data_IF_524964563018
#
_entry.id   IF_524964563018
#
_cell.length_a   1.000
_cell.length_b   1.000
_cell.length_c   1.000
_cell.angle_alpha   90.00
_cell.angle_beta   90.00
_cell.angle_gamma   90.00
#
_symmetry.space_group_name_H-M   'P 1'
#
loop_
_entity.id
_entity.type
_entity.pdbx_description
1 polymer ?
#
# COMPACT_ATOMS: atom_id res chain seq x y z
N UNK A 1 13.69 17.62 -11.28
CA UNK A 1 12.88 17.11 -10.52
C UNK A 1 13.25 16.50 -9.05
N UNK A 2 13.13 17.04 -7.94
CA UNK A 2 13.44 16.74 -6.93
C UNK A 2 12.66 15.18 -6.32
N UNK A 3 13.68 14.46 -6.05
CA UNK A 3 13.50 12.72 -5.75
C UNK A 3 13.03 12.69 -3.77
N UNK A 4 11.82 12.18 -3.57
CA UNK A 4 11.30 11.85 -2.34
C UNK A 4 12.38 10.70 -1.61
N UNK A 5 12.59 11.36 0.23
CA UNK A 5 13.74 10.83 0.47
C UNK A 5 12.48 9.53 0.95
N UNK A 6 12.36 8.27 0.60
CA UNK A 6 11.80 7.39 1.17
C UNK A 6 12.43 6.44 2.51
N UNK A 7 13.75 6.71 2.74
CA UNK A 7 14.46 6.03 3.66
C UNK A 7 14.43 6.59 4.93
N UNK A 8 13.86 7.07 5.59
CA UNK A 8 13.36 7.67 6.72
C UNK A 8 12.64 6.70 8.02
N UNK A 9 13.89 6.81 9.30
CA UNK A 9 12.78 6.42 10.59
C UNK A 9 13.54 5.11 10.44
N UNK A 10 13.64 4.45 11.79
CA UNK A 10 14.54 3.42 12.26
C UNK A 10 14.15 1.81 10.77
N UNK A 11 15.12 1.09 11.49
CA UNK A 11 15.58 -0.25 10.56
C UNK A 11 14.10 -0.80 10.59
N UNK A 12 13.08 -0.40 11.38
CA UNK A 12 11.90 -1.30 11.46
C UNK A 12 10.50 -0.70 10.84
N UNK A 13 11.05 0.63 10.96
CA UNK A 13 9.89 1.35 9.80
C UNK A 13 9.79 1.08 8.22
N UNK A 14 11.37 0.78 8.25
CA UNK A 14 11.42 0.70 6.85
C UNK A 14 10.97 -0.77 6.64
N UNK A 15 11.08 -1.62 6.66
CA UNK A 15 11.11 -3.13 6.67
C UNK A 15 9.63 -3.32 6.84
N UNK A 16 8.67 -2.19 7.67
CA UNK A 16 7.33 -1.95 7.98
C UNK A 16 6.86 -1.29 6.41
N UNK A 17 7.43 -0.66 5.84
CA UNK A 17 7.01 0.38 4.91
C UNK A 17 7.38 0.01 3.34
N UNK A 18 8.61 -1.30 3.16
CA UNK A 18 8.40 -2.63 2.23
C UNK A 18 7.57 -3.17 1.92
N UNK A 19 7.10 -3.93 3.35
CA UNK A 19 6.47 -5.18 3.42
C UNK A 19 4.95 -4.38 3.54
N UNK A 20 4.18 -3.00 3.60
CA UNK A 20 3.27 -2.71 3.09
C UNK A 20 3.04 -2.51 1.47
N UNK A 21 4.16 -2.20 0.65
CA UNK A 21 3.74 -1.53 -0.60
C UNK A 21 3.82 -2.91 -1.52
N UNK A 22 3.63 -3.89 -0.83
CA UNK A 22 3.80 -5.17 -1.74
C UNK A 22 2.28 -5.96 -1.10
N UNK A 23 2.17 -6.41 -2.68
CA UNK A 23 1.06 -7.60 -2.16
C UNK A 23 1.28 -9.05 -2.37
N UNK A 24 1.25 -10.00 -1.46
CA UNK A 24 1.33 -11.27 -1.09
C UNK A 24 0.40 -12.30 -1.80
N UNK A 25 0.61 -13.56 -2.27
CA UNK A 25 -0.31 -14.35 -2.68
C UNK A 25 -0.11 -15.57 -1.95
N UNK A 26 1.02 -15.59 -0.76
CA UNK A 26 1.01 -16.25 0.07
C UNK A 26 1.29 -16.13 1.36
N UNK A 27 1.23 -16.39 2.41
CA UNK A 27 1.85 -16.22 3.75
C UNK A 27 2.96 -16.72 3.67
N UNK A 28 3.50 -18.20 3.12
CA UNK A 28 4.80 -18.28 2.82
C UNK A 28 5.83 -17.25 2.29
N UNK A 29 5.60 -16.81 0.96
CA UNK A 29 6.25 -16.10 0.18
C UNK A 29 6.62 -14.62 1.18
N UNK A 30 5.31 -13.87 1.60
CA UNK A 30 5.30 -12.76 2.68
C UNK A 30 6.51 -12.94 3.78
N UNK A 31 6.39 -14.08 4.29
CA UNK A 31 7.69 -14.89 5.35
C UNK A 31 8.91 -14.63 4.95
N UNK A 32 9.18 -15.13 4.06
CA UNK A 32 10.07 -15.31 3.41
C UNK A 32 10.63 -14.07 3.01
N UNK A 33 10.06 -13.39 2.32
CA UNK A 33 10.08 -11.75 2.30
C UNK A 33 10.39 -10.70 3.13
N UNK A 34 9.76 -11.10 4.62
CA UNK A 34 10.36 -10.72 5.59
C UNK A 34 11.44 -10.94 6.48
N UNK A 35 11.74 -11.98 6.15
CA UNK A 35 12.76 -12.61 6.40
C UNK A 35 14.28 -12.18 5.80
N UNK A 36 14.12 -12.48 4.51
CA UNK A 36 15.17 -11.29 3.65
C UNK A 36 15.51 -9.95 3.83
N UNK A 37 14.45 -9.35 3.96
CA UNK A 37 14.33 -7.70 3.85
C UNK A 37 14.59 -8.11 5.91
N UNK A 38 14.50 -8.27 6.27
CA UNK A 38 15.24 -8.12 7.81
C UNK A 38 16.70 -8.36 7.67
N UNK A 39 17.23 -9.65 7.38
CA UNK A 39 18.45 -9.38 7.17
C UNK A 39 19.39 -8.39 6.53
N UNK A 40 18.70 -7.89 5.15
CA UNK A 40 19.22 -6.89 4.98
C UNK A 40 19.55 -5.54 5.63
N UNK A 41 18.41 -5.36 6.03
CA UNK A 41 18.59 -4.41 6.66
C UNK A 41 19.31 -3.92 8.18
N UNK A 42 19.22 -5.12 8.74
CA UNK A 42 19.77 -5.64 10.25
C UNK A 42 21.20 -6.62 9.96
N UNK A 43 21.77 -6.06 8.58
CA UNK A 43 23.28 -6.39 8.26
C UNK A 43 24.43 -6.28 9.40
N UNK A 44 24.78 -7.31 10.06
CA UNK A 44 25.68 -7.02 10.94
C UNK A 44 26.73 -5.99 10.49
N UNK A 45 27.32 -4.90 11.56
CA UNK A 45 28.31 -3.92 10.72
C UNK A 45 28.17 -3.02 9.43
N UNK A 46 26.62 -3.23 9.21
CA UNK A 46 26.54 -2.27 7.85
C UNK A 46 25.79 -1.25 8.85
N UNK A 47 26.00 0.22 7.78
CA UNK A 47 25.23 1.21 8.65
C UNK A 47 23.70 0.51 7.79
N UNK A 48 22.29 1.97 8.37
CA UNK A 48 21.01 1.50 7.84
C UNK A 48 20.99 1.86 6.29
N UNK A 49 20.55 1.25 5.87
CA UNK A 49 20.03 1.08 4.42
C UNK A 49 19.48 2.70 4.17
N UNK A 50 20.33 3.19 3.28
CA UNK A 50 20.09 5.02 2.69
C UNK A 50 19.38 5.27 0.81
N UNK A 51 19.17 3.69 0.27
CA UNK A 51 19.06 3.79 -0.92
C UNK A 51 18.25 2.78 -1.76
N UNK A 52 17.77 2.48 -2.73
CA UNK A 52 16.92 1.83 -3.28
C UNK A 52 18.14 0.35 -3.78
N UNK A 53 19.32 1.15 -4.35
CA UNK A 53 19.92 0.50 -4.97
C UNK A 53 21.02 -0.67 -3.79
N UNK A 54 21.10 0.55 -3.07
CA UNK A 54 21.68 -0.10 -1.65
C UNK A 54 21.13 -1.31 -0.87
N UNK A 55 19.54 -1.23 -0.75
CA UNK A 55 18.47 -2.62 -0.44
C UNK A 55 18.62 -3.10 -1.24
N UNK A 56 19.12 -2.95 -3.18
CA UNK A 56 18.39 -4.32 -3.74
C UNK A 56 20.27 -5.01 -3.99
N UNK A 57 21.47 -4.21 -3.66
CA UNK A 57 22.80 -5.21 -3.39
C UNK A 57 22.60 -6.22 -2.17
N UNK A 58 21.82 -5.69 -0.99
CA UNK A 58 22.19 -6.46 0.27
C UNK A 58 21.06 -7.24 0.34
N UNK A 59 19.80 -7.37 -0.36
CA UNK A 59 19.19 -8.32 -0.79
C UNK A 59 19.40 -9.75 -1.88
N UNK A 60 20.22 -9.40 -2.83
CA UNK A 60 20.65 -10.16 -3.69
C UNK A 60 21.64 -10.91 -3.16
N UNK A 61 20.70 -12.17 -3.58
CA UNK A 61 21.09 -13.67 -2.89
C UNK A 61 22.80 -14.07 -2.65
N UNK A 62 23.84 -13.66 -3.81
CA UNK A 62 25.39 -13.86 -3.18
C UNK A 62 25.92 -13.20 -2.15
N UNK A 63 25.57 -11.52 -2.32
CA UNK A 63 25.59 -10.46 -1.31
C UNK A 63 24.90 -11.15 0.08
N UNK A 64 23.66 -11.64 -0.12
CA UNK A 64 23.03 -11.71 1.59
C UNK A 64 23.53 -13.00 1.74
N UNK A 65 24.03 -14.20 1.23
CA UNK A 65 24.73 -15.01 1.80
C UNK A 65 26.35 -15.07 2.50
N UNK A 66 27.08 -14.05 1.40
CA UNK A 66 28.31 -13.68 1.53
C UNK A 66 28.43 -12.57 3.52
N UNK A 67 27.65 -11.71 3.59
CA UNK A 67 27.68 -11.11 4.78
C UNK A 67 26.90 -12.12 6.00
N UNK A 68 26.16 -12.98 5.43
CA UNK A 68 26.03 -13.65 6.87
C UNK A 68 26.67 -15.13 7.08
N UNK A 69 27.68 -15.45 6.16
CA UNK A 69 28.90 -16.62 5.97
C UNK A 69 29.43 -16.62 7.43
N UNK A 70 29.02 -17.95 8.17
CA UNK A 70 29.04 -18.40 9.14
C UNK A 70 28.76 -18.17 10.26
N UNK A 71 27.41 -17.59 10.08
CA UNK A 71 26.24 -17.23 10.93
C UNK A 71 25.14 -18.05 11.32
N UNK A 72 24.46 -18.36 12.40
CA UNK A 72 22.77 -19.09 12.27
C UNK A 72 22.60 -18.56 11.00
N UNK A 73 21.93 -17.59 10.43
CA UNK A 73 21.31 -17.07 9.71
C UNK A 73 21.77 -17.84 8.29
N UNK A 74 22.59 -18.15 8.13
CA UNK A 74 23.13 -18.54 6.40
C UNK A 74 22.24 -20.22 6.74
N UNK A 75 22.39 -20.97 7.66
CA UNK A 75 21.40 -22.40 7.40
C UNK A 75 20.23 -21.68 7.11
N UNK A 76 19.39 -20.79 7.97
CA UNK A 76 18.36 -20.69 6.79
C UNK A 76 18.22 -20.21 5.46
N UNK A 77 19.21 -19.57 5.06
CA UNK A 77 19.08 -18.68 3.92
C UNK A 77 19.37 -20.09 2.56
N UNK A 78 20.31 -21.09 3.25
CA UNK A 78 20.87 -22.33 2.55
C UNK A 78 19.74 -23.11 2.56
N UNK A 79 18.78 -23.38 3.28
CA UNK A 79 17.87 -24.42 3.47
C UNK A 79 16.46 -23.82 2.28
N UNK A 80 16.37 -22.64 2.39
CA UNK A 80 15.71 -21.63 0.98
C UNK A 80 15.52 -22.47 -0.34
N UNK A 81 14.27 -22.67 -1.24
CA UNK A 81 14.44 -23.12 -2.73
C UNK A 81 15.09 -21.67 -3.03
N UNK A 82 15.65 -22.35 -4.47
CA UNK A 82 16.24 -21.03 -4.92
C UNK A 82 15.28 -20.00 -5.22
N UNK A 83 14.09 -20.35 -5.66
CA UNK A 83 13.11 -19.34 -6.15
C UNK A 83 12.70 -18.53 -4.86
N UNK A 84 12.11 -19.44 -3.86
CA UNK A 84 11.76 -18.52 -2.42
C UNK A 84 13.01 -17.56 -2.07
N UNK A 85 14.20 -17.99 -2.17
CA UNK A 85 15.29 -16.57 -1.96
C UNK A 85 15.65 -16.42 -3.19
N UNK A 86 15.78 -16.14 -4.36
CA UNK A 86 15.49 -15.04 -5.07
C UNK A 86 13.96 -14.45 -5.78
N UNK A 87 12.94 -14.90 -5.25
CA UNK A 87 11.45 -13.95 -5.31
C UNK A 87 11.61 -12.93 -4.70
N UNK A 88 12.27 -12.38 -3.56
CA UNK A 88 12.08 -10.95 -2.96
C UNK A 88 13.00 -9.96 -3.89
N UNK A 89 14.32 -10.20 -4.35
CA UNK A 89 14.86 -10.16 -5.07
C UNK A 89 14.52 -9.20 -5.97
N UNK A 90 13.82 -10.51 -6.80
CA UNK A 90 12.99 -9.78 -8.18
C UNK A 90 11.98 -8.65 -8.21
N UNK A 91 11.12 -8.94 -7.48
CA UNK A 91 9.74 -8.37 -6.85
C UNK A 91 10.84 -6.57 -6.38
N UNK A 92 11.73 -6.61 -5.72
CA UNK A 92 11.87 -5.67 -5.52
C UNK A 92 12.74 -4.51 -6.06
N UNK A 93 13.69 -5.49 -7.21
CA UNK A 93 14.02 -4.81 -8.45
C UNK A 93 12.85 -4.41 -9.06
N UNK A 94 12.01 -5.50 -9.71
CA UNK A 94 10.76 -4.74 -10.41
C UNK A 94 10.44 -3.59 -10.04
N UNK A 95 10.03 -3.39 -8.88
CA UNK A 95 9.81 -2.28 -7.79
C UNK A 95 10.45 -1.06 -8.31
N UNK A 96 12.04 -1.02 -7.90
CA UNK A 96 12.79 0.45 -7.67
C UNK A 96 12.90 0.46 -9.02
N UNK A 97 12.90 -0.56 -9.85
CA UNK A 97 13.22 -0.29 -11.44
C UNK A 97 11.95 0.44 -11.90
N UNK A 98 10.79 0.60 -11.88
CA UNK A 98 9.78 1.24 -12.23
C UNK A 98 9.60 3.08 -11.29
N UNK A 99 10.10 2.99 -10.24
CA UNK A 99 10.05 4.29 -9.52
C UNK A 99 11.26 5.04 -9.93
N UNK A 100 12.38 4.45 -10.40
CA UNK A 100 13.13 5.46 -10.92
C UNK A 100 14.19 6.33 -10.35
N UNK A 101 14.68 5.65 -9.08
CA UNK A 101 15.56 6.17 -7.84
C UNK A 101 14.76 7.39 -7.20
N UNK A 102 13.15 7.82 -7.63
CA UNK A 102 12.73 8.70 -6.68
C UNK A 102 12.30 8.74 -5.52
N UNK A 103 12.77 7.60 -4.72
CA UNK A 103 12.83 7.28 -3.07
C UNK A 103 14.05 8.06 -2.75
N UNK A 104 15.11 7.72 -4.01
CA UNK A 104 16.49 7.79 -3.06
C UNK A 104 17.09 9.57 -3.07
N UNK A 105 15.85 10.13 -2.45
CA UNK A 105 15.83 11.79 -2.48
C UNK A 105 16.66 12.23 -0.72
N UNK A 106 16.79 13.31 -0.33
CA UNK A 106 16.97 13.59 0.84
C UNK A 106 15.83 14.45 1.38
N UNK A 107 14.98 14.66 0.74
CA UNK A 107 14.10 15.65 1.51
C UNK A 107 12.58 14.59 1.19
N UNK A 108 11.99 14.72 2.13
CA UNK A 108 10.48 13.82 2.13
C UNK A 108 9.53 15.13 3.18
N UNK A 109 8.36 14.13 3.44
CA UNK A 109 7.20 14.25 4.21
C UNK A 109 7.57 15.35 5.49
N UNK A 110 7.06 16.29 5.31
CA UNK A 110 7.03 17.47 6.40
C UNK A 110 8.93 18.72 6.43
N UNK A 111 9.50 18.46 5.31
CA UNK A 111 10.66 19.09 4.71
C UNK A 111 10.01 20.47 3.76
N UNK A 112 8.91 19.83 3.50
CA UNK A 112 8.55 21.03 1.80
C UNK A 112 6.84 21.52 2.94
N UNK A 113 6.58 22.65 2.41
CA UNK A 113 5.29 23.90 2.84
C UNK A 113 4.30 22.66 2.08
N UNK A 114 4.51 22.77 0.73
CA UNK A 114 3.51 21.52 -0.43
C UNK A 114 4.42 20.60 -0.99
N UNK A 115 3.95 19.07 -1.38
CA UNK A 115 4.42 18.73 -2.30
C UNK A 115 3.45 18.21 -3.51
N UNK A 116 3.57 17.77 -4.52
CA UNK A 116 2.68 17.40 -5.43
C UNK A 116 3.36 15.90 -6.22
N UNK A 117 2.08 14.96 -5.66
CA UNK A 117 2.70 13.26 -6.64
C UNK A 117 2.36 13.21 -8.08
N UNK A 118 2.93 13.70 -8.99
CA UNK A 118 1.83 13.08 -9.93
C UNK A 118 2.35 11.31 -10.13
N UNK A 119 1.35 10.80 -10.58
CA UNK A 119 0.95 9.37 -10.43
C UNK A 119 0.19 9.26 -12.12
N UNK A 120 0.98 9.32 -12.96
CA UNK A 120 0.56 8.78 -14.36
C UNK A 120 0.25 7.57 -14.39
N UNK A 121 -0.98 7.41 -14.55
CA UNK A 121 -1.67 6.35 -15.27
C UNK A 121 -1.11 5.70 -16.46
N UNK A 122 -1.30 6.31 -17.03
CA UNK A 122 -1.38 6.07 -18.73
C UNK A 122 0.33 5.34 -19.01
N UNK A 123 1.24 5.57 -18.26
CA UNK A 123 3.00 5.02 -18.40
C UNK A 123 3.05 4.19 -17.37
N UNK A 124 2.46 4.81 -16.21
CA UNK A 124 3.14 3.52 -15.03
C UNK A 124 2.40 2.40 -14.88
N UNK A 125 1.61 1.76 -15.72
CA UNK A 125 0.10 1.33 -15.62
C UNK A 125 0.55 -0.16 -14.49
N UNK A 126 1.31 -0.61 -14.20
CA UNK A 126 1.41 -1.76 -12.99
C UNK A 126 1.94 -1.81 -11.84
N UNK A 127 2.96 -0.51 -12.26
CA UNK A 127 4.09 -0.15 -11.15
C UNK A 127 3.21 0.73 -10.00
N UNK A 128 2.04 1.64 -10.56
CA UNK A 128 1.39 3.00 -9.75
C UNK A 128 1.10 1.96 -8.03
N UNK A 129 0.40 1.00 -8.22
CA UNK A 129 -0.30 0.87 -6.76
C UNK A 129 0.96 0.87 -6.24
N UNK A 130 1.97 -0.67 -6.14
CA UNK A 130 3.23 -0.24 -5.49
C UNK A 130 3.38 1.38 -4.63
N UNK A 131 3.99 2.01 -5.95
CA UNK A 131 4.22 3.23 -5.16
C UNK A 131 3.56 4.31 -4.47
N UNK A 132 1.76 4.34 -5.24
CA UNK A 132 0.60 4.94 -4.33
C UNK A 132 0.75 4.53 -2.66
N UNK A 133 0.63 3.05 -2.35
CA UNK A 133 0.86 2.49 -1.59
C UNK A 133 2.27 2.72 -0.46
N UNK A 134 3.43 2.26 -1.25
CA UNK A 134 4.86 3.26 -0.66
C UNK A 134 4.51 4.92 -0.10
N UNK A 135 4.32 5.36 -0.97
CA UNK A 135 3.92 7.39 -0.04
C UNK A 135 2.72 7.29 0.93
N UNK A 136 1.63 6.78 0.80
CA UNK A 136 0.84 6.56 1.82
C UNK A 136 1.21 5.92 2.82
N UNK A 137 2.09 4.81 2.99
CA UNK A 137 2.41 3.88 3.96
C UNK A 137 3.98 4.98 4.51
N UNK A 138 4.39 5.52 3.83
CA UNK A 138 5.88 6.29 4.47
C UNK A 138 4.61 7.70 4.90
N UNK A 139 3.77 8.59 4.52
CA UNK A 139 3.00 9.07 5.16
C UNK A 139 2.14 8.93 6.22
N UNK A 140 2.13 7.35 6.47
CA UNK A 140 1.72 7.29 7.78
C UNK A 140 3.05 6.99 9.18
N UNK A 141 3.85 6.34 8.20
CA UNK A 141 5.12 7.14 9.20
C UNK A 141 5.50 8.62 9.83
N UNK A 142 5.50 8.65 8.61
CA UNK A 142 5.78 10.38 8.79
C UNK A 142 4.69 10.94 10.00
N UNK A 143 3.24 11.39 9.73
CA UNK A 143 2.22 11.18 10.60
C UNK A 143 2.63 10.20 11.99
N UNK A 144 2.98 9.32 12.49
CA UNK A 144 3.13 8.77 13.42
C UNK A 144 4.49 9.17 14.29
N UNK A 145 5.64 9.16 13.53
CA UNK A 145 6.75 10.53 14.17
C UNK A 145 6.56 11.77 14.97
N UNK A 146 5.82 12.25 13.80
CA UNK A 146 5.07 13.60 14.18
C UNK A 146 4.20 13.63 15.17
N UNK A 147 3.33 13.15 15.51
CA UNK A 147 2.80 12.96 16.89
C UNK A 147 3.25 12.14 17.99
N UNK A 148 4.52 11.36 17.62
CA UNK A 148 5.69 11.51 19.08
C UNK A 148 6.33 12.63 18.70
N UNK A 149 6.62 13.56 18.20
CA UNK A 149 7.16 14.99 18.49
C UNK A 149 6.59 15.81 18.68
N UNK A 150 4.94 15.81 19.05
CA UNK A 150 3.91 16.51 19.51
C UNK A 150 4.72 17.96 17.81
N UNK A 151 4.48 17.90 17.09
CA UNK A 151 4.41 19.13 15.90
C UNK A 151 2.42 19.73 15.99
N UNK A 152 2.64 20.75 15.82
CA UNK A 152 1.09 20.88 15.95
C UNK A 152 0.51 21.72 14.64
N UNK A 153 1.70 21.42 13.42
CA UNK A 153 1.45 22.27 12.31
C UNK A 153 0.38 21.02 11.25
N UNK A 154 -0.94 21.91 10.77
CA UNK A 154 -1.90 21.14 10.40
C UNK A 154 -1.64 20.72 9.09
N UNK A 155 -2.01 19.48 8.66
CA UNK A 155 -1.60 18.40 7.03
C UNK A 155 -2.91 17.97 6.47
N UNK A 156 -2.53 18.47 5.33
CA UNK A 156 -3.49 18.60 4.02
C UNK A 156 -3.08 16.98 3.37
N UNK A 157 -3.48 16.24 2.94
CA UNK A 157 -3.37 14.84 1.92
C UNK A 157 -4.64 15.05 1.83
N UNK A 158 -4.37 15.59 0.27
CA UNK A 158 -5.19 15.42 -1.13
C UNK A 158 -4.88 14.24 -1.89
N UNK A 159 -5.65 13.41 -2.20
CA UNK A 159 -5.38 12.12 -3.06
C UNK A 159 -7.02 12.47 -4.47
N UNK A 160 -6.31 13.08 -5.33
CA UNK A 160 -6.65 12.79 -6.54
C UNK A 160 -7.08 12.14 -7.27
N UNK A 161 -8.28 11.80 -8.01
CA UNK A 161 -8.72 10.83 -9.19
C UNK A 161 -8.55 9.29 -8.82
N UNK A 162 -9.05 8.96 -7.11
CA UNK A 162 -8.61 8.12 -6.44
C UNK A 162 -9.32 6.81 -6.68
N UNK A 163 -10.41 6.64 -8.04
CA UNK A 163 -10.68 5.90 -8.95
C UNK A 163 -9.73 5.42 -9.40
N UNK A 164 -8.27 5.58 -9.63
CA UNK A 164 -7.09 5.27 -10.42
C UNK A 164 -6.42 3.82 -10.00
N UNK A 165 -6.46 4.04 -8.27
CA UNK A 165 -5.80 3.11 -7.16
C UNK A 165 -6.57 2.56 -6.40
N UNK A 166 -7.50 2.56 -6.29
CA UNK A 166 -8.70 2.77 -5.47
C UNK A 166 -8.88 1.14 -4.71
N UNK A 167 -8.98 0.13 -5.79
CA UNK A 167 -8.92 -1.57 -5.67
C UNK A 167 -7.48 -1.57 -5.28
N UNK A 168 -6.24 -0.95 -5.29
CA UNK A 168 -4.97 -0.93 -4.80
C UNK A 168 -4.52 -0.57 -3.86
N UNK A 169 -4.95 0.33 -3.15
CA UNK A 169 -4.73 1.23 -1.80
C UNK A 169 -6.00 1.68 -1.10
N UNK A 170 -5.84 1.16 0.17
CA UNK A 170 -7.00 1.45 1.06
C UNK A 170 -6.87 2.45 1.85
N UNK A 171 -7.70 3.95 1.87
CA UNK A 171 -7.60 4.95 2.16
C UNK A 171 -8.36 5.53 3.30
N UNK A 172 -9.00 3.99 4.01
CA UNK A 172 -10.15 3.96 5.19
C UNK A 172 -9.35 4.77 6.23
N UNK A 173 -8.20 3.65 6.93
CA UNK A 173 -7.67 3.45 8.08
C UNK A 173 -6.68 4.59 7.43
N UNK A 174 -6.37 5.51 6.43
CA UNK A 174 -5.76 7.16 6.59
C UNK A 174 -6.88 8.31 7.31
N UNK A 175 -8.23 8.09 6.79
CA UNK A 175 -9.03 8.65 7.64
C UNK A 175 -9.00 9.01 8.98
N UNK A 176 -8.44 7.90 9.52
CA UNK A 176 -8.84 7.52 11.40
C UNK A 176 -7.04 8.00 12.10
N UNK A 177 -6.47 7.39 11.09
CA UNK A 177 -4.81 7.85 11.60
C UNK A 177 -4.53 9.43 10.74
N UNK A 178 -4.88 10.01 10.06
CA UNK A 178 -4.46 11.52 9.68
C UNK A 178 -5.28 12.40 10.66
N UNK A 179 -6.70 12.11 11.45
CA UNK A 179 -7.69 12.56 12.13
C UNK A 179 -6.70 12.46 13.80
N UNK A 180 -6.13 11.52 13.95
CA UNK A 180 -5.53 11.42 14.85
C UNK A 180 -4.34 12.16 15.12
N UNK A 181 -3.30 12.22 14.22
CA UNK A 181 -3.05 13.42 13.97
C UNK A 181 -3.18 14.72 13.85
N UNK A 182 -4.21 15.13 13.62
CA UNK A 182 -5.00 16.82 13.65
C UNK A 182 -4.46 17.02 12.16
N UNK A 183 -4.50 16.37 11.33
CA UNK A 183 -4.20 16.63 9.45
C UNK A 183 -5.86 16.46 8.97
N UNK A 184 -5.76 16.75 7.89
CA UNK A 184 -7.24 16.06 6.79
C UNK A 184 -6.88 15.76 5.69
N UNK A 185 -7.62 14.46 5.18
CA UNK A 185 -7.82 13.60 4.12
C UNK A 185 -8.60 14.60 2.93
N UNK A 186 -8.92 14.45 1.91
CA UNK A 186 -9.40 15.00 1.14
C UNK A 186 -9.16 13.97 -0.12
N UNK A 187 -10.32 13.14 -0.33
CA UNK A 187 -10.44 11.89 -1.48
C UNK A 187 -11.61 12.73 -2.71
N UNK A 188 -10.91 12.94 -4.27
CA UNK A 188 -11.75 12.74 -5.14
C UNK A 188 -12.16 11.68 -5.37
N UNK A 189 -13.12 11.50 -6.16
CA UNK A 189 -13.46 10.54 -7.22
C UNK A 189 -14.65 11.29 -8.48
N UNK A 190 -14.65 10.28 -9.42
CA UNK A 190 -16.06 10.73 -10.47
C UNK A 190 -17.42 10.50 -10.38
N UNK A 191 -17.11 9.77 -9.22
CA UNK A 191 -18.79 8.84 -8.75
C UNK A 191 -18.23 7.84 -7.62
N UNK A 192 -19.70 7.55 -7.32
CA UNK A 192 -19.82 6.09 -5.95
C UNK A 192 -19.01 5.35 -6.17
N UNK A 193 -18.65 4.53 -7.57
CA UNK A 193 -17.82 3.22 -7.81
C UNK A 193 -16.11 3.68 -8.16
N UNK A 194 -15.95 5.18 -8.46
CA UNK A 194 -14.76 5.68 -8.25
C UNK A 194 -14.14 5.59 -6.68
N UNK A 195 -14.38 5.58 -5.53
CA UNK A 195 -14.88 4.90 -4.10
C UNK A 195 -13.59 3.98 -4.07
N UNK A 196 -13.92 2.88 -4.81
CA UNK A 196 -13.64 1.64 -4.81
C UNK A 196 -14.62 0.65 -3.55
N UNK A 197 -13.91 -0.38 -3.44
CA UNK A 197 -14.77 -1.54 -2.46
C UNK A 197 -15.47 -0.82 -1.37
N UNK A 198 -14.30 -0.05 -0.04
CA UNK A 198 -14.63 0.29 0.67
C UNK A 198 -15.41 1.88 0.77
N UNK A 199 -15.91 2.20 -0.19
CA UNK A 199 -17.11 3.63 -0.88
C UNK A 199 -17.67 3.56 0.35
N UNK A 200 -18.03 2.93 1.25
CA UNK A 200 -19.61 3.36 2.04
C UNK A 200 -18.91 3.59 3.35
N UNK A 201 -17.64 3.20 3.70
CA UNK A 201 -16.49 3.34 5.12
C UNK A 201 -15.75 4.03 4.62
N UNK A 202 -15.54 4.84 3.64
CA UNK A 202 -14.89 6.18 3.39
C UNK A 202 -16.15 6.87 3.53
N UNK A 203 -17.13 7.15 2.95
CA UNK A 203 -18.26 7.96 2.81
C UNK A 203 -18.76 8.33 5.13
N UNK A 204 -18.66 7.17 5.67
CA UNK A 204 -18.72 7.04 6.84
C UNK A 204 -18.07 7.86 7.69
N UNK A 205 -16.58 7.77 7.33
CA UNK A 205 -15.58 8.51 7.74
C UNK A 205 -15.54 9.85 7.72
N UNK A 206 -15.70 10.03 6.42
CA UNK A 206 -15.81 11.36 5.76
C UNK A 206 -16.93 12.54 6.51
N UNK A 207 -16.70 13.45 7.41
CA UNK A 207 -17.79 14.05 7.83
C UNK A 207 -18.43 15.14 7.01
N UNK A 208 -17.34 15.37 5.97
CA UNK A 208 -18.04 16.67 4.60
C UNK A 208 -17.79 15.95 3.73
N UNK A 209 -18.85 15.94 2.73
CA UNK A 209 -18.73 15.20 1.44
C UNK A 209 -19.29 16.87 0.34
N UNK A 210 -18.18 16.80 -0.96
CA UNK A 210 -18.58 17.79 -1.97
C UNK A 210 -18.87 17.35 -2.54
N UNK A 211 -20.31 17.22 -3.09
CA UNK A 211 -21.18 17.36 -4.53
C UNK A 211 -20.99 17.74 -5.50
N UNK A 212 -20.68 17.68 -6.64
CA UNK A 212 -20.50 17.98 -7.90
C UNK A 212 -21.67 17.53 -8.65
N UNK A 213 -22.10 18.15 -9.81
CA UNK A 213 -22.73 17.73 -10.56
C UNK A 213 -22.69 16.07 -11.07
N UNK A 214 -23.65 15.26 -10.65
CA UNK A 214 -23.07 13.52 -11.27
C UNK A 214 -24.60 12.99 -11.32
N UNK A 215 -24.67 11.89 -12.25
CA UNK A 215 -25.63 10.73 -12.90
C UNK A 215 -26.72 10.54 -11.97
N UNK A 216 -25.78 9.40 -10.98
CA UNK A 216 -26.28 8.58 -10.20
C UNK A 216 -25.62 8.95 -8.32
N UNK A 217 -26.44 10.13 -7.88
CA UNK A 217 -26.32 11.04 -7.09
C UNK A 217 -26.77 9.99 -5.39
N UNK A 218 -27.76 8.81 -5.90
CA UNK A 218 -28.61 8.15 -4.78
C UNK A 218 -27.49 7.43 -3.63
N UNK A 219 -26.35 7.05 -4.09
CA UNK A 219 -25.66 6.73 -3.00
C UNK A 219 -24.68 7.59 -2.38
N UNK A 220 -24.28 8.65 -2.95
CA UNK A 220 -23.63 9.84 -2.33
C UNK A 220 -24.50 10.60 -1.39
N UNK A 221 -25.92 11.01 -1.74
CA UNK A 221 -26.53 11.75 -1.10
C UNK A 221 -27.43 11.06 0.26
N UNK A 222 -27.15 9.71 0.41
CA UNK A 222 -27.31 8.77 1.82
C UNK A 222 -26.40 9.60 3.06
N UNK A 223 -25.02 9.97 3.08
CA UNK A 223 -24.88 10.56 4.03
C UNK A 223 -25.12 11.38 4.61
N UNK A 224 -26.44 12.38 3.73
CA UNK A 224 -27.06 13.43 4.32
C UNK A 224 -27.86 13.06 5.38
N UNK A 225 -28.38 11.63 5.12
CA UNK A 225 -30.23 11.68 5.48
C UNK A 225 -31.11 11.98 5.11
N UNK A 226 -32.38 12.17 5.79
CA UNK A 226 -33.05 12.09 5.93
C UNK A 226 -34.12 13.43 6.55
N UNK A 227 -34.94 13.80 6.26
CA UNK A 227 -36.31 14.84 7.07
C UNK A 227 -37.40 14.56 6.70
N UNK A 228 -38.17 14.54 8.19
CA UNK A 228 -39.87 14.03 8.06
C UNK A 228 -40.22 15.93 7.61
N UNK A 229 -41.13 15.64 6.63
CA UNK A 229 -41.82 16.75 5.52
C UNK A 229 -43.37 16.16 5.70
N UNK A 230 -44.05 17.32 6.28
CA UNK A 230 -45.31 17.46 6.08
C UNK A 230 -45.91 17.35 5.19
N UNK A 231 -46.53 16.63 4.17
CA UNK A 231 -47.45 15.99 3.02
C UNK A 231 -49.07 16.26 3.05
N UNK A 232 -49.14 17.62 2.75
CA UNK A 232 -50.47 18.10 2.74
C UNK A 232 -51.35 17.39 1.38
N UNK A 233 -52.04 16.59 1.38
CA UNK A 233 -52.76 16.34 0.42
C UNK A 233 -54.91 17.18 0.65
N UNK A 234 -54.87 17.73 -0.95
CA UNK A 234 -55.89 18.50 -0.92
C UNK A 234 -56.73 17.63 -2.01
N UNK A 235 -57.97 17.09 -0.99
CA UNK A 235 -59.25 16.74 -2.23
C UNK A 235 -59.67 18.03 -2.47
N UNK A 236 -59.76 18.64 -3.80
CA UNK A 236 -60.56 19.13 -4.22
C UNK A 236 -62.06 18.50 -4.76
N UNK A 237 -62.58 18.50 -4.39
CA UNK A 237 -63.96 18.24 -4.58
C UNK A 237 -64.69 18.53 -5.79
N UNK A 238 -65.36 17.73 -6.68
CA UNK A 238 -65.43 18.18 -8.16
C UNK A 238 -66.83 18.15 -8.26
N UNK A 239 -67.43 19.59 -7.64
CA UNK A 239 -68.99 19.96 -7.72
C UNK A 239 -69.53 19.66 -8.52
N UNK A 240 -70.10 18.48 -8.76
CA UNK A 240 -71.75 18.54 -9.52
C UNK A 240 -72.45 17.58 -8.49
N UNK A 241 -72.76 17.58 -7.74
CA UNK A 241 -74.04 17.31 -6.42
C UNK A 241 -74.73 18.40 -6.62
N UNK A 242 -76.26 18.73 -7.00
CA UNK A 242 -77.14 19.81 -7.51
C UNK A 242 -78.31 19.42 -5.92
N UNK A 243 -77.29 19.48 -4.86
CA UNK A 243 -77.87 20.22 -3.62
C UNK A 243 -77.11 21.11 -2.98
N UNK A 244 -77.33 22.14 -2.48
CA UNK A 244 -76.36 22.80 -2.02
C UNK A 244 -76.04 22.91 -0.39
N UNK A 245 -75.31 22.04 -0.12
CA UNK A 245 -74.57 22.08 1.04
C UNK A 245 -73.04 22.18 0.70
N UNK A 246 -71.73 22.87 1.05
CA UNK A 246 -71.10 23.49 1.48
C UNK A 246 -69.88 22.55 0.60
N UNK A 247 -68.88 23.03 -0.06
CA UNK A 247 -67.64 22.55 -0.60
C UNK A 247 -66.82 21.98 -0.16
N UNK A 248 -66.46 20.91 0.72
CA UNK A 248 -65.47 20.62 1.58
C UNK A 248 -64.61 19.93 0.72
N UNK A 249 -63.57 20.73 1.15
CA UNK A 249 -62.00 20.69 0.47
C UNK A 249 -61.91 19.41 1.75
N UNK A 250 -61.30 18.12 1.30
CA UNK A 250 -60.94 17.92 2.54
C UNK A 250 -59.50 17.59 2.42
N UNK A 251 -58.77 18.15 3.60
CA UNK A 251 -57.20 18.22 3.78
C UNK A 251 -56.87 17.00 4.15
N UNK A 252 -55.96 15.83 3.68
CA UNK A 252 -55.21 14.96 5.01
C UNK A 252 -54.06 14.97 5.26
N UNK A 253 -53.29 15.69 6.11
CA UNK A 253 -51.77 16.11 6.29
C UNK A 253 -50.96 14.58 6.95
N UNK A 254 -49.67 14.36 6.40
CA UNK A 254 -49.30 13.04 6.38
C UNK A 254 -47.73 13.02 6.70
N UNK A 255 -46.92 12.78 7.74
CA UNK A 255 -45.46 12.87 7.87
C UNK A 255 -44.80 12.13 6.47
N UNK A 256 -44.36 12.47 6.09
CA UNK A 256 -43.16 11.39 4.66
C UNK A 256 -41.71 12.00 5.22
N UNK A 257 -40.74 10.84 4.85
CA UNK A 257 -39.45 10.67 5.02
C UNK A 257 -39.07 11.30 3.77
N UNK A 258 -38.46 12.35 3.30
CA UNK A 258 -37.72 12.82 2.14
C UNK A 258 -36.30 12.83 2.03
N UNK A 259 -35.41 12.72 1.43
CA UNK A 259 -34.11 12.58 1.60
C UNK A 259 -33.49 14.10 1.49
N UNK A 260 -32.95 14.37 2.69
CA UNK A 260 -31.92 16.18 2.68
C UNK A 260 -31.91 16.58 1.64
N UNK A 261 -31.36 16.20 0.44
CA UNK A 261 -30.94 16.62 -0.66
C UNK A 261 -31.64 15.25 -1.67
N UNK A 262 -32.37 16.04 -2.82
CA UNK A 262 -33.07 15.17 -3.78
C UNK A 262 -32.15 14.96 -4.91
N UNK A 263 -32.22 13.75 -5.40
CA UNK A 263 -31.09 13.46 -6.22
C UNK A 263 -31.30 14.02 -7.73
N UNK A 264 -32.66 14.69 -7.75
CA UNK A 264 -32.17 15.53 -9.27
C UNK A 264 -31.91 17.10 -8.62
N UNK A 265 -31.83 17.67 -7.67
CA UNK A 265 -31.04 18.71 -6.92
C UNK A 265 -30.26 18.64 -7.86
N UNK A 266 -28.94 17.62 -7.22
CA UNK A 266 -27.66 17.16 -7.73
C UNK A 266 -27.59 16.66 -9.31
N UNK A 267 -28.41 16.49 -10.14
CA UNK A 267 -28.10 16.50 -11.49
C UNK A 267 -28.41 17.52 -12.38
N UNK A 268 -28.84 18.39 -11.61
CA UNK A 268 -29.50 20.04 -12.40
C UNK A 268 -28.06 21.11 -12.09
N UNK A 269 -27.29 20.64 -10.65
CA UNK A 269 -26.37 22.00 -10.80
C UNK A 269 -25.54 22.33 -12.06
N UNK A 270 -25.54 23.29 -12.06
CA UNK A 270 -24.94 24.39 -13.17
C UNK A 270 -23.21 24.11 -12.84
N UNK A 271 -22.85 24.26 -13.80
CA UNK A 271 -21.18 23.99 -13.35
C UNK A 271 -20.59 25.44 -12.80
N UNK A 272 -19.91 25.04 -11.77
CA UNK A 272 -19.56 26.08 -10.69
C UNK A 272 -20.47 25.78 -9.62
N UNK A 273 -21.32 25.54 -9.40
CA UNK A 273 -22.09 24.96 -8.12
C UNK A 273 -21.72 23.43 -7.69
N UNK A 274 -21.85 23.17 -6.23
CA UNK A 274 -21.96 22.28 -5.84
C UNK A 274 -22.63 21.74 -4.25
N UNK A 275 -23.29 20.85 -4.24
CA UNK A 275 -23.90 20.61 -2.88
C UNK A 275 -22.91 20.06 -1.68
N UNK A 276 -22.57 20.89 -0.91
CA UNK A 276 -21.85 21.08 0.33
C UNK A 276 -22.80 20.03 1.57
N UNK A 277 -22.04 18.83 2.32
CA UNK A 277 -23.01 18.15 3.46
C UNK A 277 -21.78 18.12 4.12
N UNK A 278 -22.41 18.40 5.23
CA UNK A 278 -21.98 18.43 6.56
C UNK A 278 -22.34 17.78 7.67
N UNK A 279 -22.12 16.70 8.20
CA UNK A 279 -23.00 15.89 9.51
C UNK A 279 -24.33 15.63 8.91
N UNK A 280 -25.69 16.33 9.90
CA UNK A 280 -26.59 16.34 9.07
C UNK A 280 -27.70 17.57 8.31
N UNK A 281 -26.59 18.52 7.48
CA UNK A 281 -26.56 19.77 6.55
C UNK A 281 -26.37 19.89 5.56
N UNK A 282 -26.99 20.02 4.79
CA UNK A 282 -26.92 20.34 3.48
C UNK A 282 -27.04 22.14 2.74
N UNK A 283 -26.45 22.23 2.11
CA UNK A 283 -25.93 23.62 1.35
C UNK A 283 -25.87 23.44 0.40
N UNK A 284 -26.73 24.21 -1.08
CA UNK A 284 -25.87 24.42 -2.36
C UNK A 284 -25.06 25.49 -2.40
N UNK A 285 -23.78 25.23 -2.56
CA UNK A 285 -23.12 26.33 -2.79
C UNK A 285 -22.52 26.92 -4.52
N UNK A 286 -21.88 28.07 -4.08
CA UNK A 286 -21.40 28.87 -5.37
C UNK A 286 -19.52 28.25 -5.11
N UNK A 287 -18.68 27.55 -6.45
CA UNK A 287 -17.77 27.70 -6.18
C UNK A 287 -17.54 28.69 -7.26
N UNK A 288 -16.49 29.91 -6.51
CA UNK A 288 -15.66 30.93 -7.11
C UNK A 288 -14.65 30.37 -7.77
N UNK A 289 -14.48 30.11 -9.22
CA UNK A 289 -13.41 30.04 -9.63
C UNK A 289 -12.22 30.82 -9.38
N UNK A 290 -10.97 30.42 -9.00
CA UNK A 290 -9.45 31.55 -8.64
C UNK A 290 -8.73 31.66 -9.99
N UNK A 291 -9.53 32.92 -10.63
CA UNK A 291 -8.61 33.32 -11.78
C UNK A 291 -7.43 33.29 -12.12
N UNK A 292 -6.75 32.25 -12.36
CA UNK A 292 -5.38 31.81 -12.96
C UNK A 292 -4.99 31.72 -14.35
N UNK A 293 -4.05 33.07 -14.28
CA UNK A 293 -3.63 33.57 -15.64
C UNK A 293 -3.36 32.44 -16.59
N UNK A 294 -4.50 31.95 -17.66
CA UNK A 294 -4.43 30.76 -18.28
C UNK A 294 -2.54 30.49 -19.17
N UNK A 295 -2.02 31.83 -19.84
CA UNK A 295 -1.24 31.66 -20.52
C UNK A 295 0.18 31.28 -20.09
N UNK A 296 -0.07 31.89 -18.11
CA UNK A 296 1.18 31.12 -17.29
C UNK A 296 0.90 29.71 -16.80
N UNK A 297 -0.35 29.37 -16.68
CA UNK A 297 -0.30 28.23 -16.54
C UNK A 297 -0.02 26.92 -17.71
N UNK A 298 -0.32 27.48 -18.59
CA UNK A 298 -0.11 26.60 -19.62
C UNK A 298 1.43 26.13 -20.07
N UNK A 299 2.30 27.62 -20.26
CA UNK A 299 3.32 27.89 -20.06
C UNK A 299 4.25 26.99 -18.93
N UNK A 300 3.74 26.93 -17.83
CA UNK A 300 4.39 26.50 -16.78
C UNK A 300 3.87 24.51 -16.79
N UNK A 301 2.96 24.40 -16.87
CA UNK A 301 2.52 23.10 -17.46
C UNK A 301 3.17 22.18 -18.58
N UNK A 302 3.87 23.05 -19.34
CA UNK A 302 4.65 22.74 -21.04
C UNK A 302 6.20 22.78 -20.68
N UNK A 303 6.72 23.46 -19.50
CA UNK A 303 7.40 23.08 -19.42
C UNK A 303 8.18 22.06 -18.19
N UNK A 304 7.19 21.67 -17.11
CA UNK A 304 7.01 20.83 -16.66
C UNK A 304 6.94 19.27 -17.10
N UNK A 305 5.84 19.18 -18.40
CA UNK A 305 5.94 18.20 -19.11
C UNK A 305 7.27 17.81 -19.92
N UNK A 306 7.67 19.06 -21.20
CA UNK A 306 9.50 18.90 -21.58
C UNK A 306 10.14 18.26 -20.12
N UNK A 307 10.19 18.76 -18.98
CA UNK A 307 11.11 18.42 -17.91
C UNK A 307 10.88 16.98 -17.26
N UNK A 308 9.74 16.49 -17.56
CA UNK A 308 9.20 15.18 -17.47
C UNK A 308 9.73 14.06 -18.40
N UNK A 309 9.78 14.51 -19.61
CA UNK A 309 10.17 13.92 -20.86
C UNK A 309 11.36 13.73 -20.70
N UNK A 310 12.29 14.92 -20.92
CA UNK A 310 13.39 14.85 -20.51
C UNK A 310 14.33 13.96 -19.57
N UNK A 311 13.84 13.86 -18.32
CA UNK A 311 14.04 12.79 -17.69
C UNK A 311 13.64 10.87 -18.06
N UNK A 312 12.74 11.65 -18.19
CA UNK A 312 12.04 10.18 -18.85
C UNK A 312 13.49 9.39 -19.99
N UNK A 313 13.67 10.47 -20.85
CA UNK A 313 14.34 9.60 -21.82
C UNK A 313 15.63 9.36 -21.57
N UNK A 314 16.27 10.44 -20.80
CA UNK A 314 17.72 10.07 -20.17
C UNK A 314 17.43 8.20 -19.36
N UNK A 315 16.54 8.21 -18.37
CA UNK A 315 16.25 7.03 -18.11
C UNK A 315 15.75 6.17 -18.98
N UNK A 316 15.17 5.82 -19.93
CA UNK A 316 14.82 4.67 -21.17
C UNK A 316 16.29 4.65 -21.62
N UNK A 317 17.30 5.67 -21.61
CA UNK A 317 18.58 5.26 -22.47
C UNK A 317 19.51 4.41 -21.28
N UNK A 318 19.00 5.12 -19.75
CA UNK A 318 19.66 4.05 -18.52
C UNK A 318 19.40 2.98 -18.33
N UNK A 319 18.12 2.66 -18.84
CA UNK A 319 17.78 1.08 -18.89
C UNK A 319 17.95 0.27 -20.02
N UNK A 320 17.94 0.69 -21.23
CA UNK A 320 18.30 -0.22 -22.63
C UNK A 320 20.25 -0.37 -22.22
N UNK A 321 20.49 0.92 -21.77
CA UNK A 321 22.43 0.92 -21.64
C UNK A 321 22.37 -0.74 -20.69
N UNK A 322 21.68 -0.58 -19.23
CA UNK A 322 21.64 -1.70 -18.48
C UNK A 322 21.25 -3.12 -19.22
N UNK A 323 20.05 -3.42 -20.10
CA UNK A 323 19.69 -4.34 -20.88
C UNK A 323 20.93 -4.54 -21.49
N UNK A 324 21.65 -3.72 -22.64
CA UNK A 324 22.62 -4.01 -23.48
C UNK A 324 24.65 -3.97 -22.53
N UNK A 325 24.39 -4.16 -21.41
CA UNK A 325 25.68 -4.38 -20.92
C UNK A 325 25.39 -5.83 -20.85
N UNK A 326 25.98 -6.81 -21.54
CA UNK A 326 26.40 -7.78 -21.61
C UNK A 326 27.31 -8.20 -20.18
N UNK A 327 26.85 -9.12 -19.05
CA UNK A 327 27.76 -9.44 -18.22
C UNK A 327 28.98 -9.94 -18.95
N UNK A 328 29.75 -9.36 -18.69
CA UNK A 328 31.31 -9.37 -19.21
C UNK A 328 31.62 -10.93 -18.21
N UNK A 329 31.72 -11.86 -19.25
CA UNK A 329 31.60 -13.15 -18.80
C UNK A 329 33.87 -12.96 -18.24
N UNK A 330 33.44 -13.87 -16.62
CA UNK A 330 34.49 -13.64 -16.46
C UNK A 330 36.05 -14.02 -17.32
N UNK A 331 36.94 -13.25 -17.23
CA UNK A 331 37.57 -14.03 -17.73
C UNK A 331 38.13 -15.36 -17.13
N UNK A 332 38.40 -16.09 -18.44
CA UNK A 332 38.30 -17.34 -18.22
C UNK A 332 39.81 -17.09 -18.08
N UNK A 333 40.27 -17.79 -16.44
CA UNK A 333 41.66 -18.14 -16.12
C UNK A 333 42.45 -18.68 -17.01
N UNK A 334 43.39 -18.68 -17.40
CA UNK A 334 44.10 -18.64 -18.50
C UNK A 334 44.64 -20.27 -18.58
N UNK A 335 44.23 -21.61 -18.73
CA UNK A 335 44.72 -22.94 -19.27
C UNK A 335 46.08 -22.85 -18.73
N UNK A 336 46.32 -23.06 -17.48
CA UNK A 336 47.24 -24.07 -17.31
C UNK A 336 47.42 -25.66 -17.71
N UNK A 337 47.63 -25.73 -18.84
CA UNK A 337 47.80 -26.83 -19.40
C UNK A 337 48.58 -28.37 -18.77
N UNK A 338 47.24 -29.08 -18.36
CA UNK A 338 48.28 -30.39 -17.71
C UNK A 338 47.44 -31.50 -18.81
N UNK A 339 47.89 -32.05 -19.90
CA UNK A 339 47.74 -33.65 -20.01
C UNK A 339 46.44 -34.34 -20.17
N UNK A 340 46.30 -35.44 -20.96
CA UNK A 340 45.04 -35.56 -21.59
C UNK A 340 45.12 -37.39 -20.70
N UNK A 341 44.08 -37.29 -19.70
CA UNK A 341 44.22 -38.19 -19.14
C UNK A 341 42.11 -38.93 -19.95
N UNK A 342 42.57 -40.47 -20.86
CA UNK A 342 41.28 -40.69 -21.30
C UNK A 342 40.76 -41.31 -19.70
N UNK A 343 39.64 -41.14 -19.60
CA UNK A 343 38.20 -41.86 -19.06
C UNK A 343 37.14 -41.52 -20.14
N UNK A 344 36.14 -43.27 -19.80
CA UNK A 344 34.96 -43.49 -20.85
C UNK A 344 34.02 -42.66 -20.18
N UNK A 345 32.80 -42.94 -21.18
CA UNK A 345 31.54 -42.43 -21.12
C UNK A 345 30.56 -43.31 -20.50
N UNK A 346 30.14 -43.39 -19.76
CA UNK A 346 28.55 -44.33 -19.42
C UNK A 346 27.88 -43.74 -20.65
N UNK A 347 26.99 -44.94 -20.85
CA UNK A 347 25.99 -44.71 -21.48
C UNK A 347 24.69 -43.67 -21.02
N UNK A 348 23.38 -43.47 -21.35
CA UNK A 348 22.64 -42.70 -21.02
C UNK A 348 21.86 -43.81 -20.60
N UNK A 349 20.48 -42.89 -19.58
CA UNK A 349 19.14 -43.84 -19.21
C UNK A 349 18.02 -43.82 -19.64
N UNK A 350 17.50 -45.15 -19.72
CA UNK A 350 16.45 -45.48 -20.56
C UNK A 350 15.19 -44.95 -19.46
N UNK A 351 14.19 -44.42 -20.05
CA UNK A 351 12.47 -43.74 -19.55
C UNK A 351 12.08 -45.42 -19.21
N UNK A 352 11.19 -44.83 -17.75
CA UNK A 352 10.90 -46.30 -17.13
C UNK A 352 9.06 -46.14 -17.87
N UNK A 353 8.84 -47.46 -17.84
CA UNK A 353 7.91 -48.11 -18.42
C UNK A 353 6.77 -47.83 -17.44
N UNK A 354 5.11 -47.43 -18.23
CA UNK A 354 3.94 -47.77 -17.04
C UNK A 354 3.58 -49.04 -16.65
N UNK A 355 3.04 -49.25 -15.64
CA UNK A 355 2.24 -50.01 -15.08
C UNK A 355 1.27 -50.08 -14.65
N UNK A 356 0.06 -50.69 -15.17
CA UNK A 356 -1.16 -50.35 -14.67
C UNK A 356 -1.33 -51.54 -14.07
N UNK A 357 -2.66 -51.31 -13.34
CA UNK A 357 -2.99 -52.02 -11.80
C UNK A 357 -4.20 -52.57 -12.02
N UNK A 358 -3.90 -54.27 -11.32
CA UNK A 358 -4.77 -54.94 -10.60
C UNK A 358 -5.93 -54.84 -9.61
N UNK A 359 -6.98 -55.26 -9.81
CA UNK A 359 -7.77 -54.72 -8.64
C UNK A 359 -8.27 -56.26 -7.45
N UNK A 360 -8.95 -55.43 -6.58
CA UNK A 360 -9.24 -55.96 -5.19
C UNK A 360 -9.92 -57.40 -5.43
N UNK A 361 -9.91 -58.19 -4.09
CA UNK A 361 -11.55 -57.92 -3.29
C UNK A 361 -12.07 -57.61 -2.24
N UNK A 362 -12.86 -57.12 -1.60
CA UNK A 362 -13.46 -57.41 -0.44
C UNK A 362 -13.41 -57.77 0.78
N UNK A 363 -13.51 -58.04 2.18
CA UNK A 363 -14.88 -58.01 3.12
C UNK A 363 -14.49 -57.24 4.40
N UNK A 364 -15.57 -56.30 4.51
CA UNK A 364 -16.95 -56.56 5.94
C UNK A 364 -16.13 -55.87 7.19
N UNK A 365 -17.05 -55.18 7.48
CA UNK A 365 -17.61 -54.68 9.09
C UNK A 365 -17.52 -53.23 9.62
N UNK A 366 -18.33 -53.23 9.71
CA UNK A 366 -18.53 -51.97 10.42
C UNK A 366 -19.18 -52.23 11.84
N UNK A 367 -19.45 -51.52 13.14
CA UNK A 367 -19.96 -50.22 13.22
C UNK A 367 -19.28 -49.22 14.14
N UNK A 368 -19.65 -47.82 14.08
CA UNK A 368 -19.31 -46.82 15.10
C UNK A 368 -20.26 -47.56 16.58
N UNK A 369 -20.14 -46.65 17.64
CA UNK A 369 -20.12 -45.24 17.70
C UNK A 369 -19.62 -44.06 18.79
N UNK A 370 -19.10 -43.60 19.02
CA UNK A 370 -20.00 -42.13 19.78
C UNK A 370 -19.62 -40.55 19.76
N UNK A 371 -20.19 -39.40 19.16
CA UNK A 371 -19.78 -38.38 19.36
C UNK A 371 -20.64 -37.77 20.46
N UNK A 372 -19.75 -36.80 21.08
CA UNK A 372 -20.02 -35.40 21.63
C UNK A 372 -20.17 -35.17 22.85
N UNK A 373 -19.47 -34.76 24.01
CA UNK A 373 -20.07 -33.13 25.15
C UNK A 373 -18.91 -32.33 25.37
N UNK A 374 -19.06 -31.22 25.28
CA UNK A 374 -18.15 -30.36 25.44
C UNK A 374 -17.44 -29.91 26.99
N UNK A 375 -16.24 -29.48 27.36
CA UNK A 375 -15.57 -28.73 28.49
C UNK A 375 -15.37 -27.77 28.10
N UNK A 376 -16.88 -26.43 28.67
CA UNK A 376 -16.00 -24.89 29.33
C UNK A 376 -14.47 -24.64 29.97
N UNK A 377 -13.85 -24.29 30.43
CA UNK A 377 -13.39 -23.60 31.23
C UNK A 377 -12.88 -22.13 31.15
N UNK A 378 -12.78 -21.61 32.44
CA UNK A 378 -13.03 -19.89 32.41
C UNK A 378 -11.83 -18.87 32.23
N UNK A 379 -11.55 -18.09 32.18
CA UNK A 379 -10.52 -17.15 32.31
C UNK A 379 -9.70 -16.89 33.63
N UNK A 380 -8.63 -17.09 33.87
CA UNK A 380 -8.02 -16.43 34.89
C UNK A 380 -6.47 -15.41 33.97
N UNK A 381 -6.68 -14.44 34.72
CA UNK A 381 -5.21 -13.47 34.59
C UNK A 381 -4.93 -13.58 35.82
N UNK A 382 -3.28 -13.96 35.81
CA UNK A 382 -2.33 -12.91 36.92
C UNK A 382 -1.48 -11.88 36.43
N UNK A 383 -1.69 -11.12 37.36
CA UNK A 383 -0.81 -9.69 37.66
C UNK A 383 1.08 -10.20 37.47
N UNK A 384 1.39 -9.49 36.54
CA UNK A 384 3.04 -9.39 36.69
C UNK A 384 3.55 -9.12 38.31
N UNK A 385 4.33 -9.41 38.93
CA UNK A 385 4.62 -8.80 39.97
C UNK A 385 6.17 -8.91 39.37
N UNK A 386 6.24 -7.34 40.19
CA UNK A 386 7.77 -6.26 40.36
C UNK A 386 8.50 -7.39 40.46
N UNK A 387 10.30 -8.06 40.44
CA UNK A 387 11.16 -8.19 40.73
C UNK A 387 12.50 -6.91 40.36
N UNK A 388 12.59 -6.71 41.69
CA UNK A 388 13.99 -6.01 42.06
C UNK A 388 15.50 -6.41 41.26
N UNK A 389 15.90 -5.45 40.66
CA UNK A 389 17.48 -5.46 40.40
C UNK A 389 18.37 -6.41 41.81
N UNK A 390 19.11 -6.78 41.46
CA UNK A 390 20.31 -7.43 41.60
C UNK A 390 21.73 -6.68 41.27
N UNK A 391 22.34 -5.77 41.19
CA UNK A 391 23.70 -5.68 41.04
C UNK A 391 24.69 -6.89 41.88
N UNK A 392 25.32 -7.49 40.92
CA UNK A 392 27.00 -7.91 41.18
C UNK A 392 27.52 -7.41 40.97
N UNK A 393 28.96 -7.46 40.65
CA UNK A 393 30.38 -6.71 40.08
C UNK A 393 30.97 -7.95 40.05
N UNK A 394 31.74 -7.74 38.66
CA UNK A 394 33.29 -8.68 38.45
C UNK A 394 33.92 -9.78 39.14
N UNK A 395 34.56 -10.94 38.04
CA UNK A 395 36.12 -10.85 38.24
C UNK A 395 36.53 -11.28 36.73
N UNK A 396 37.89 -11.38 36.21
CA UNK A 396 37.96 -11.22 35.01
C UNK A 396 38.84 -12.55 34.20
N UNK A 397 38.76 -12.48 32.98
CA UNK A 397 39.75 -13.25 32.27
C UNK A 397 39.42 -14.55 31.57
N UNK A 398 39.99 -15.40 30.59
CA UNK A 398 41.39 -15.25 30.01
C UNK A 398 41.14 -13.97 28.44
N UNK A 399 42.34 -14.14 27.98
CA UNK A 399 41.98 -13.59 26.15
C UNK A 399 42.03 -14.30 25.11
N UNK A 400 40.94 -13.43 24.08
CA UNK A 400 40.47 -13.79 23.05
C UNK A 400 41.65 -13.51 21.94
N UNK A 401 41.98 -14.22 21.04
CA UNK A 401 42.45 -14.54 19.29
C UNK A 401 42.14 -13.19 18.87
N UNK A 402 42.31 -12.69 18.11
CA UNK A 402 42.50 -11.80 17.32
C UNK A 402 41.16 -12.24 16.33
N UNK A 403 40.03 -11.14 16.79
CA UNK A 403 38.51 -11.62 15.45
C UNK A 403 38.65 -10.72 14.29
N UNK A 404 38.45 -11.73 13.00
CA UNK A 404 38.57 -11.13 11.76
C UNK A 404 38.09 -10.10 11.49
N UNK A 405 38.36 -9.17 10.71
CA UNK A 405 38.32 -7.50 10.71
C UNK A 405 36.95 -7.58 10.13
N UNK A 406 35.59 -7.26 10.93
CA UNK A 406 34.82 -6.68 10.13
C UNK A 406 34.67 -5.71 8.64
N UNK A 407 34.23 -6.34 7.75
CA UNK A 407 34.31 -5.50 6.54
C UNK A 407 32.97 -4.26 7.11
N UNK A 408 34.22 -2.90 6.62
CA UNK A 408 33.31 -1.69 7.04
C UNK A 408 32.71 -1.08 5.74
N UNK A 409 32.91 -1.57 4.76
CA UNK A 409 31.64 -1.33 3.50
C UNK A 409 31.27 -2.50 2.78
N UNK A 410 30.25 -2.38 2.04
CA UNK A 410 29.83 -3.62 0.91
C UNK A 410 31.19 -2.98 -0.25
N UNK A 411 31.87 -2.43 -0.44
CA UNK A 411 32.86 -2.67 -1.65
C UNK A 411 34.34 -3.84 -0.83
N UNK A 412 34.07 -3.87 0.36
CA UNK A 412 34.80 -4.93 0.81
C UNK A 412 34.86 -6.31 0.37
N UNK A 413 33.32 -6.52 0.01
CA UNK A 413 32.68 -7.86 -0.16
C UNK A 413 33.23 -8.42 -1.55
N UNK A 414 33.10 -7.35 -2.22
CA UNK A 414 33.01 -7.83 -4.08
C UNK A 414 34.48 -7.71 -4.14
#
# INVERSE_FOLDING_TARGET
>A
MIAHDGWRGSRQDILNLLMGCQIFESDYFRGVTLNILKFALYAPGLPPVSSSKELLRRIYPPTLIAIYDGLRQAEFLEALARDALWGPYGRYEAFFSGVLDRLDGEEGFGDWDAAYYLLDKKRLQQQIAPFARYLIEDFNLYLALRQVKRKRQRILLILDDYSAYSEMVRVVDLFERVRSAGGCVIVSAQGYEGLGPDAERILEGAPTAILNRCSLPEKLIRVAGSCEVPEIALHMGNERDSTGDEDVTSSTMRMVDEPRVRPDDVRRLADGESIFMCKNESQKVMIERVALDEQEVEDVATELIQNYEAVQDVYELAQVNQFQRRVAAPPKSGDQRKGPRRKQKPPPPQPPQPTVPVAAPLASGQPAPSAGAPATLPAETPAFAEVKRIETEGSPGPAASPKPSKPRSLDDIE
#
